data_IF_207130066113
#
_entry.id   IF_207130066113
#
_cell.length_a   1.000
_cell.length_b   1.000
_cell.length_c   1.000
_cell.angle_alpha   90.00
_cell.angle_beta   90.00
_cell.angle_gamma   90.00
#
_symmetry.space_group_name_H-M   'P 1'
#
loop_
_entity.id
_entity.type
_entity.pdbx_description
1 polymer ?
#
# COMPACT_ATOMS: atom_id res chain seq x y z
N UNK A 1 -12.25 -16.02 23.68
CA UNK A 1 -11.88 -14.38 24.44
C UNK A 1 -10.86 -13.15 23.58
N UNK A 2 -9.51 -13.84 23.72
CA UNK A 2 -8.75 -12.80 23.60
C UNK A 2 -9.09 -11.79 22.18
N UNK A 3 -9.41 -12.83 20.86
CA UNK A 3 -9.88 -11.97 19.67
C UNK A 3 -11.17 -10.82 19.66
N UNK A 4 -11.84 -11.11 20.99
CA UNK A 4 -13.06 -10.44 21.20
C UNK A 4 -12.65 -9.01 22.12
N UNK A 5 -11.19 -9.21 23.22
CA UNK A 5 -10.88 -8.04 23.52
C UNK A 5 -9.90 -7.28 22.49
N UNK A 6 -9.34 -7.81 21.97
CA UNK A 6 -8.36 -6.71 21.23
C UNK A 6 -9.30 -6.34 19.72
N UNK A 7 -10.49 -6.94 19.51
CA UNK A 7 -11.81 -6.22 18.63
C UNK A 7 -11.96 -5.06 19.22
N UNK A 8 -12.33 -5.39 20.84
CA UNK A 8 -13.16 -3.95 21.72
C UNK A 8 -12.18 -2.96 21.46
N UNK A 9 -10.74 -3.25 21.86
CA UNK A 9 -9.87 -2.34 22.44
C UNK A 9 -9.20 -1.96 20.80
N UNK A 10 -9.56 -2.30 19.50
CA UNK A 10 -9.08 -1.52 18.32
C UNK A 10 -10.59 -0.67 18.00
N UNK A 11 -11.56 -1.03 18.40
CA UNK A 11 -12.69 0.10 18.20
C UNK A 11 -12.43 0.96 19.29
N UNK A 12 -12.23 0.83 20.28
CA UNK A 12 -12.30 1.62 21.25
C UNK A 12 -11.31 3.06 20.85
N UNK A 13 -9.74 2.39 20.20
CA UNK A 13 -9.04 3.38 19.85
C UNK A 13 -9.03 3.79 18.57
N UNK A 14 -10.07 2.98 17.33
CA UNK A 14 -10.88 3.83 16.17
C UNK A 14 -11.51 5.14 17.34
N UNK A 15 -12.73 5.03 17.58
CA UNK A 15 -12.98 5.92 18.34
C UNK A 15 -12.83 6.96 19.01
N UNK A 16 -11.73 6.68 19.76
CA UNK A 16 -10.62 8.30 20.49
C UNK A 16 -10.07 8.50 19.41
N UNK A 17 -9.81 7.78 18.46
CA UNK A 17 -8.35 8.88 16.77
C UNK A 17 -9.98 9.57 16.25
N UNK A 18 -11.00 8.95 16.11
CA UNK A 18 -12.15 9.98 15.29
C UNK A 18 -12.39 11.25 16.27
N UNK A 19 -12.42 11.45 17.34
CA UNK A 19 -12.57 12.87 18.19
C UNK A 19 -11.49 13.52 18.32
N UNK A 20 -10.79 12.96 18.23
CA UNK A 20 -9.12 13.82 18.23
C UNK A 20 -8.68 14.52 17.54
N UNK A 21 -8.17 16.02 17.96
CA UNK A 21 -7.70 16.79 16.31
C UNK A 21 -6.86 16.22 15.62
N UNK A 22 -6.86 16.41 14.18
CA UNK A 22 -5.88 15.75 13.04
C UNK A 22 -4.79 15.88 13.53
N UNK A 23 -4.25 17.04 14.08
CA UNK A 23 -2.70 17.23 14.61
C UNK A 23 -2.24 16.64 15.85
N UNK A 24 -3.03 16.73 16.29
CA UNK A 24 -2.40 15.72 17.71
C UNK A 24 -1.99 14.08 17.01
N UNK A 25 -3.14 13.46 16.38
CA UNK A 25 -2.98 12.42 15.20
C UNK A 25 -1.24 12.22 14.42
N UNK A 26 -1.22 13.32 14.16
CA UNK A 26 0.30 13.32 13.13
C UNK A 26 1.37 13.68 14.46
N UNK A 27 1.08 14.43 15.28
CA UNK A 27 2.20 14.45 16.42
C UNK A 27 2.33 13.45 17.25
N UNK A 28 1.89 12.55 17.82
CA UNK A 28 1.84 11.45 18.24
C UNK A 28 2.20 10.35 17.38
N UNK A 29 1.71 9.89 16.27
CA UNK A 29 2.36 8.93 15.40
C UNK A 29 3.40 9.20 15.39
N UNK A 30 4.28 10.59 14.93
CA UNK A 30 5.61 10.74 14.88
C UNK A 30 6.04 10.45 15.62
N UNK A 31 5.86 10.90 17.00
CA UNK A 31 6.14 10.84 18.41
C UNK A 31 6.88 9.50 18.37
N UNK A 32 5.60 8.79 18.38
CA UNK A 32 5.70 7.08 18.10
C UNK A 32 6.34 6.35 17.28
N UNK A 33 6.53 6.92 16.14
CA UNK A 33 7.60 6.50 14.62
C UNK A 33 9.08 6.98 15.51
N UNK A 34 9.48 7.99 15.22
CA UNK A 34 10.94 8.01 16.17
C UNK A 34 10.98 7.46 17.01
N UNK A 35 10.54 7.11 18.31
CA UNK A 35 10.74 6.29 19.34
C UNK A 35 11.28 5.03 18.85
N UNK A 36 10.00 4.43 17.62
CA UNK A 36 10.56 2.61 17.35
C UNK A 36 12.01 3.08 16.33
N UNK A 37 12.08 4.15 15.81
CA UNK A 37 13.61 4.36 15.23
C UNK A 37 14.58 4.53 15.91
N UNK A 38 14.26 4.90 17.12
CA UNK A 38 15.51 4.75 18.61
C UNK A 38 15.24 3.70 18.84
N UNK A 39 14.31 2.87 19.29
CA UNK A 39 14.40 1.63 19.93
C UNK A 39 14.39 0.48 19.29
N UNK A 40 14.29 0.47 17.97
CA UNK A 40 14.39 -0.63 17.20
C UNK A 40 15.72 -0.80 16.47
N UNK A 41 16.70 -1.14 16.68
CA UNK A 41 18.04 -0.32 16.34
C UNK A 41 17.96 -1.75 15.05
N UNK A 42 17.31 -3.06 15.09
CA UNK A 42 17.40 -3.86 14.14
C UNK A 42 16.86 -3.32 12.81
N UNK A 43 15.60 -3.24 12.92
CA UNK A 43 14.67 -2.29 12.00
C UNK A 43 15.62 -1.19 11.17
N UNK A 44 16.22 -0.48 12.00
CA UNK A 44 17.04 1.50 11.71
C UNK A 44 18.11 0.44 11.16
N UNK A 45 18.89 -0.05 11.41
CA UNK A 45 20.22 -0.78 10.17
C UNK A 45 19.54 -1.63 9.14
N UNK A 46 18.65 -2.18 8.88
CA UNK A 46 18.37 -2.48 7.83
C UNK A 46 17.85 -1.45 6.90
N UNK A 47 17.14 -0.27 7.43
CA UNK A 47 17.06 0.90 6.93
C UNK A 47 18.14 1.31 6.31
N UNK A 48 19.30 1.83 7.08
CA UNK A 48 20.10 2.52 6.84
C UNK A 48 21.15 1.41 5.52
N UNK A 49 21.07 -0.02 5.96
CA UNK A 49 21.61 -0.80 4.61
C UNK A 49 20.86 -0.66 3.43
N UNK A 50 19.78 -0.53 3.03
CA UNK A 50 18.88 -0.33 2.12
C UNK A 50 18.97 0.86 1.43
N UNK A 51 19.28 1.87 2.04
CA UNK A 51 19.49 2.72 1.58
C UNK A 51 20.89 3.16 0.81
N UNK A 52 21.48 2.90 1.93
CA UNK A 52 23.12 2.52 1.38
C UNK A 52 23.47 2.13 0.16
N UNK A 53 22.32 0.72 -0.08
CA UNK A 53 22.51 -0.12 -1.02
C UNK A 53 21.64 0.82 -2.39
N UNK A 54 21.06 1.80 -2.02
CA UNK A 54 19.87 2.53 -2.82
C UNK A 54 20.84 3.66 -3.50
N UNK A 55 21.48 3.94 -2.48
CA UNK A 55 22.32 5.23 -2.73
C UNK A 55 23.61 5.60 -2.45
N UNK A 56 24.41 4.66 -3.41
CA UNK A 56 26.25 4.45 -3.05
C UNK A 56 26.31 5.86 -3.13
N UNK A 57 26.31 7.28 -3.52
CA UNK A 57 26.80 7.97 -3.69
C UNK A 57 26.77 9.12 -2.48
N UNK A 58 25.96 8.59 -1.67
CA UNK A 58 25.36 9.15 -0.17
C UNK A 58 26.71 9.48 0.41
N UNK A 59 26.55 10.21 1.47
CA UNK A 59 27.60 9.82 3.02
C UNK A 59 27.26 9.20 3.66
N UNK A 60 27.78 8.82 4.97
CA UNK A 60 26.80 8.18 5.88
C UNK A 60 25.92 8.98 7.22
N UNK A 61 26.34 10.51 6.51
CA UNK A 61 25.59 11.30 7.82
C UNK A 61 24.10 11.32 6.69
N UNK A 62 24.35 11.72 5.72
CA UNK A 62 22.95 11.81 4.78
C UNK A 62 22.35 10.65 4.53
N UNK A 63 22.83 9.53 4.81
CA UNK A 63 22.57 8.20 4.76
C UNK A 63 21.63 8.02 5.97
N UNK A 64 22.23 8.64 7.32
CA UNK A 64 21.31 8.34 8.78
C UNK A 64 20.35 9.19 8.36
N UNK A 65 20.18 10.55 7.91
CA UNK A 65 19.58 11.71 8.22
C UNK A 65 18.40 11.04 7.08
N UNK A 66 18.41 10.52 5.73
CA UNK A 66 17.47 9.80 5.06
C UNK A 66 16.84 8.89 5.91
N UNK A 67 17.44 8.05 6.56
CA UNK A 67 16.78 7.23 7.59
C UNK A 67 16.16 7.29 8.18
N UNK A 68 16.15 8.81 9.02
CA UNK A 68 15.54 9.03 9.91
C UNK A 68 14.07 9.66 9.36
N UNK A 69 14.30 10.37 8.01
CA UNK A 69 13.03 10.79 7.20
C UNK A 69 12.53 9.65 6.82
N UNK A 70 12.62 8.66 6.22
CA UNK A 70 11.88 7.47 5.99
C UNK A 70 10.72 7.16 7.06
N UNK A 71 11.31 7.20 8.43
CA UNK A 71 10.40 7.17 9.45
C UNK A 71 9.12 8.32 9.94
N UNK A 72 10.06 9.09 9.72
CA UNK A 72 8.80 10.63 9.21
C UNK A 72 8.18 10.54 8.61
N UNK A 73 7.96 9.98 7.49
CA UNK A 73 7.04 9.84 6.22
C UNK A 73 6.63 8.92 6.63
N UNK A 74 6.50 7.81 7.21
CA UNK A 74 6.11 6.75 7.69
C UNK A 74 4.87 7.10 8.58
N UNK A 75 5.58 7.90 9.44
CA UNK A 75 4.46 8.49 10.38
C UNK A 75 3.25 9.27 9.92
N UNK A 76 3.63 9.97 8.92
CA UNK A 76 2.81 10.57 8.29
C UNK A 76 1.40 9.50 7.53
N UNK A 77 2.12 8.76 6.60
CA UNK A 77 1.57 7.94 5.75
C UNK A 77 0.22 6.73 6.84
N UNK A 78 1.29 6.67 7.92
CA UNK A 78 0.22 5.82 9.01
C UNK A 78 -0.95 6.73 9.58
N UNK A 79 -0.74 7.94 9.91
CA UNK A 79 -1.61 8.68 10.32
C UNK A 79 -2.47 9.51 9.67
N UNK A 80 -2.41 9.24 8.20
CA UNK A 80 -3.38 9.17 7.12
C UNK A 80 -4.46 8.32 6.80
N UNK A 81 -3.78 7.34 7.24
CA UNK A 81 -4.70 5.73 7.43
C UNK A 81 -5.50 5.40 8.47
N UNK A 82 -5.38 6.21 9.87
CA UNK A 82 -5.82 6.07 10.66
C UNK A 82 -7.23 7.31 10.56
N UNK A 83 -7.05 8.55 10.13
CA UNK A 83 -7.72 9.31 9.41
C UNK A 83 -8.62 8.61 8.60
N UNK A 84 -8.12 7.64 7.56
CA UNK A 84 -8.89 7.82 6.77
C UNK A 84 -9.76 6.23 7.31
N UNK A 85 -9.45 5.71 8.06
CA UNK A 85 -10.70 4.84 8.99
C UNK A 85 -11.20 5.20 9.77
N UNK A 86 -11.62 6.81 10.42
CA UNK A 86 -12.18 7.65 10.76
C UNK A 86 -13.16 8.28 10.00
N UNK A 87 -12.85 8.13 9.21
CA UNK A 87 -13.98 8.69 8.38
C UNK A 87 -13.28 10.51 8.18
N UNK A 88 -12.08 10.75 9.11
CA UNK A 88 -11.95 12.50 8.61
C UNK A 88 -11.19 12.51 7.69
N UNK A 89 -10.79 11.90 6.34
CA UNK A 89 -9.81 11.95 5.58
C UNK A 89 -10.15 12.66 4.24
N UNK A 90 -9.97 13.25 3.58
CA UNK A 90 -10.83 13.38 2.06
C UNK A 90 -9.60 12.68 0.94
N UNK A 91 -10.01 11.93 0.18
CA UNK A 91 -9.11 11.35 -0.43
C UNK A 91 -8.88 12.40 -1.73
N UNK A 92 -9.63 12.87 -2.04
CA UNK A 92 -9.68 13.55 -3.48
C UNK A 92 -9.04 14.51 -3.21
N UNK A 93 -9.43 15.32 -2.31
CA UNK A 93 -8.32 16.88 -1.95
C UNK A 93 -7.39 16.69 -1.42
N UNK A 94 -6.88 15.27 -1.22
CA UNK A 94 -5.23 14.81 -0.98
C UNK A 94 -4.75 14.48 -2.24
N UNK A 95 -5.46 14.82 -2.99
CA UNK A 95 -4.49 14.51 -4.67
C UNK A 95 -4.67 16.05 -5.07
N UNK A 96 -3.21 16.60 -5.44
CA UNK A 96 -3.36 17.96 -5.76
C UNK A 96 -3.83 17.80 -7.29
N UNK A 97 -2.81 16.67 -8.20
CA UNK A 97 -3.74 16.69 -9.72
C UNK A 97 -4.51 15.46 -10.06
N UNK A 98 -5.57 16.20 -8.78
CA UNK A 98 -6.65 15.38 -8.98
C UNK A 98 -7.59 15.25 -10.46
N UNK A 99 -7.93 16.49 -11.15
CA UNK A 99 -8.56 16.35 -12.07
C UNK A 99 -8.22 15.59 -13.22
N UNK A 100 -6.58 15.69 -13.75
CA UNK A 100 -5.66 15.22 -14.52
C UNK A 100 -5.70 13.70 -14.38
N UNK A 101 -5.50 12.93 -13.02
CA UNK A 101 -5.83 11.72 -12.68
C UNK A 101 -6.98 11.18 -13.10
N UNK A 102 -8.20 11.73 -12.67
CA UNK A 102 -9.30 11.18 -13.01
C UNK A 102 -9.43 11.10 -14.51
N UNK A 103 -9.38 11.77 -15.57
CA UNK A 103 -8.92 12.11 -16.68
C UNK A 103 -8.56 10.67 -17.30
N UNK A 104 -7.27 10.37 -16.69
CA UNK A 104 -6.20 9.17 -16.98
C UNK A 104 -6.70 8.41 -17.18
N UNK A 105 -7.69 8.31 -16.02
CA UNK A 105 -8.58 6.75 -15.24
C UNK A 105 -9.55 6.55 -16.10
N UNK A 106 -10.57 7.18 -16.74
CA UNK A 106 -11.40 7.35 -17.21
C UNK A 106 -10.86 7.07 -18.84
N UNK A 107 -9.97 7.42 -19.21
CA UNK A 107 -9.18 7.07 -20.45
C UNK A 107 -8.55 5.90 -20.32
N UNK A 108 -8.02 5.06 -19.16
CA UNK A 108 -7.81 3.70 -18.96
C UNK A 108 -8.99 2.40 -18.73
N UNK A 109 -9.83 3.15 -17.92
CA UNK A 109 -11.10 2.14 -17.92
C UNK A 109 -11.92 2.06 -19.85
N UNK A 110 -11.74 3.50 -20.46
CA UNK A 110 -12.55 3.11 -21.80
C UNK A 110 -11.66 2.11 -22.65
N UNK A 111 -9.83 2.48 -22.37
CA UNK A 111 -9.30 1.62 -23.07
C UNK A 111 -8.42 0.05 -23.30
N UNK A 112 -9.52 0.14 -22.19
CA UNK A 112 -8.72 -1.38 -21.21
C UNK A 112 -9.50 -2.85 -21.78
N UNK A 113 -9.49 -3.22 -23.07
CA UNK A 113 -10.25 -4.54 -22.92
C UNK A 113 -10.10 -5.36 -22.40
N UNK A 114 -8.94 -5.97 -22.32
CA UNK A 114 -8.22 -7.48 -21.77
C UNK A 114 -8.40 -6.68 -19.86
N UNK A 115 -8.90 -5.70 -19.61
CA UNK A 115 -8.44 -5.30 -17.81
C UNK A 115 -7.47 -4.63 -18.07
N UNK A 116 -7.37 -4.06 -16.92
CA UNK A 116 -5.94 -3.22 -16.41
C UNK A 116 -5.09 -3.93 -15.02
N UNK A 117 -4.22 -4.31 -15.03
CA UNK A 117 -2.98 -4.57 -14.18
C UNK A 117 -2.03 -3.16 -13.20
N UNK A 118 -2.64 -2.92 -12.24
CA UNK A 118 -1.88 -2.05 -11.28
C UNK A 118 -1.03 -2.40 -10.81
N UNK A 119 0.42 -1.60 -11.07
CA UNK A 119 1.62 -2.17 -10.37
C UNK A 119 2.02 -0.99 -9.95
N UNK A 120 2.50 -1.21 -8.35
CA UNK A 120 2.75 -0.26 -7.57
C UNK A 120 4.00 -0.51 -6.65
N UNK A 121 4.49 -0.17 -5.63
CA UNK A 121 5.32 -0.61 -4.10
C UNK A 121 4.58 -0.14 -3.10
N UNK A 122 5.36 -0.43 -1.39
CA UNK A 122 4.82 0.23 -0.44
C UNK A 122 5.37 1.75 -0.46
N UNK A 123 5.23 2.57 -1.21
CA UNK A 123 5.99 3.66 -1.18
C UNK A 123 4.76 5.13 -1.00
N UNK A 124 4.74 5.70 -0.01
CA UNK A 124 4.04 6.91 0.16
C UNK A 124 2.46 6.24 0.94
N UNK A 125 1.28 6.86 0.27
CA UNK A 125 0.42 6.22 0.99
C UNK A 125 -0.32 5.09 -0.35
N UNK A 126 -0.34 4.17 -0.08
CA UNK A 126 -0.79 3.43 -1.06
C UNK A 126 -2.22 2.92 -0.83
N UNK A 127 -2.79 2.93 0.66
CA UNK A 127 -3.84 2.70 0.56
C UNK A 127 -4.97 4.09 0.15
N UNK A 128 -4.55 5.11 0.68
CA UNK A 128 -4.94 6.33 -0.34
C UNK A 128 -5.04 6.15 -1.84
N UNK A 129 -4.05 5.47 -2.08
CA UNK A 129 -3.92 5.69 -4.09
C UNK A 129 -5.14 4.21 -4.44
N UNK A 130 -5.12 3.08 -3.73
CA UNK A 130 -6.12 2.19 -3.88
C UNK A 130 -8.00 2.90 -3.78
N UNK A 131 -7.97 3.28 -2.86
CA UNK A 131 -9.27 3.93 -2.64
C UNK A 131 -9.55 5.40 -3.38
N UNK A 132 -8.30 6.07 -3.94
CA UNK A 132 -8.89 7.21 -4.94
C UNK A 132 -8.92 6.17 -6.47
N UNK A 133 -8.14 5.22 -6.74
CA UNK A 133 -8.59 4.70 -7.81
C UNK A 133 -10.22 4.19 -7.59
N UNK A 134 -10.41 3.21 -7.00
CA UNK A 134 -11.82 2.94 -6.92
C UNK A 134 -12.82 3.54 -6.98
N UNK A 135 -12.48 4.58 -6.26
CA UNK A 135 -13.52 5.90 -6.30
C UNK A 135 -13.78 6.71 -7.58
N UNK A 136 -12.59 6.78 -7.71
CA UNK A 136 -13.32 6.96 -9.35
C UNK A 136 -12.62 6.36 -11.09
N UNK A 137 -13.53 4.75 -10.71
CA UNK A 137 -13.95 4.56 -11.59
C UNK A 137 -13.07 3.30 -12.14
N UNK A 138 -11.94 3.30 -10.98
CA UNK A 138 -11.04 1.90 -11.32
C UNK A 138 -11.39 0.68 -10.23
N UNK A 139 -12.09 0.78 -9.41
CA UNK A 139 -12.18 -0.32 -8.36
C UNK A 139 -11.13 -1.77 -9.12
N UNK A 140 -10.44 -2.75 -7.46
CA UNK A 140 -9.57 -3.58 -8.66
C UNK A 140 -9.37 -4.85 -7.13
N UNK A 141 -8.67 -5.74 -7.35
CA UNK A 141 -8.71 -6.83 -6.62
C UNK A 141 -7.44 -6.17 -5.92
N UNK A 142 -7.26 -6.18 -4.84
CA UNK A 142 -6.30 -6.12 -4.29
C UNK A 142 -5.52 -7.65 -3.34
N UNK A 143 -4.41 -7.71 -3.58
CA UNK A 143 -3.63 -8.76 -3.11
C UNK A 143 -2.95 -8.44 -1.45
N UNK A 144 -3.55 -9.15 -0.59
CA UNK A 144 -3.46 -8.61 1.29
C UNK A 144 -3.09 -9.67 2.01
N UNK A 145 -2.34 -9.92 2.87
CA UNK A 145 -2.09 -10.90 4.44
C UNK A 145 -3.83 -10.72 4.80
N UNK A 146 -3.92 -12.19 5.40
CA UNK A 146 -5.43 -11.60 5.89
C UNK A 146 -5.00 -11.38 7.36
N UNK A 147 -5.44 -10.76 8.42
CA UNK A 147 -5.41 -10.25 9.47
C UNK A 147 -5.23 -11.45 10.42
N UNK A 148 -4.40 -11.32 11.61
CA UNK A 148 -4.46 -12.95 12.54
C UNK A 148 -5.75 -13.03 13.17
N UNK A 149 -6.63 -11.76 13.61
CA UNK A 149 -7.87 -11.53 14.42
C UNK A 149 -9.22 -11.67 13.37
N UNK A 150 -9.88 -12.75 13.23
CA UNK A 150 -11.10 -12.53 12.41
C UNK A 150 -12.02 -11.63 12.34
N UNK A 151 -12.41 -10.90 13.97
CA UNK A 151 -13.00 -10.26 13.85
C UNK A 151 -12.37 -8.63 13.66
N UNK A 152 -11.21 -8.42 13.34
CA UNK A 152 -10.63 -7.38 13.21
C UNK A 152 -10.69 -7.07 11.74
N UNK A 153 -10.78 -8.21 11.22
CA UNK A 153 -10.27 -8.68 9.31
C UNK A 153 -11.55 -8.05 9.10
N UNK A 154 -12.52 -8.64 9.44
CA UNK A 154 -14.46 -8.99 8.97
C UNK A 154 -14.93 -7.90 9.31
N UNK A 155 -14.63 -7.08 10.47
CA UNK A 155 -15.56 -6.31 10.31
C UNK A 155 -14.99 -4.63 10.41
N UNK A 156 -13.46 -4.40 10.48
CA UNK A 156 -12.74 -3.71 10.26
C UNK A 156 -11.81 -3.69 8.75
N UNK A 157 -10.64 -4.13 8.86
CA UNK A 157 -9.82 -3.98 7.73
C UNK A 157 -10.59 -4.28 6.50
N UNK A 158 -11.52 -5.56 6.04
CA UNK A 158 -11.95 -5.86 4.58
C UNK A 158 -12.63 -5.05 4.46
N UNK A 159 -14.38 -4.21 5.19
CA UNK A 159 -14.82 -2.95 4.74
C UNK A 159 -13.99 -1.82 4.56
N UNK A 160 -13.12 -1.37 5.32
CA UNK A 160 -12.24 -0.62 4.52
C UNK A 160 -11.48 -0.37 3.68
N UNK A 161 -11.12 -1.67 2.87
CA UNK A 161 -10.68 -1.61 1.86
C UNK A 161 -11.42 -2.05 0.61
N UNK A 162 -12.53 -3.06 1.00
CA UNK A 162 -13.70 -2.70 0.01
C UNK A 162 -14.81 -1.58 -0.16
N UNK A 163 -14.72 -0.41 0.86
CA UNK A 163 -15.31 0.93 0.59
C UNK A 163 -15.48 1.13 -0.30
N UNK A 164 -15.49 1.12 -1.67
CA UNK A 164 -14.92 2.40 -2.84
C UNK A 164 -14.99 1.13 -3.93
N UNK A 165 -15.44 -0.31 -3.45
CA UNK A 165 -15.56 -1.22 -4.41
C UNK A 165 -14.57 -2.30 -5.05
N UNK A 166 -13.37 -2.07 -4.43
CA UNK A 166 -11.82 -2.84 -4.35
C UNK A 166 -12.70 -4.15 -3.50
N UNK A 167 -11.71 -5.27 -4.08
CA UNK A 167 -12.46 -6.54 -3.38
C UNK A 167 -10.55 -6.89 -2.45
N UNK A 168 -10.60 -7.58 -1.86
CA UNK A 168 -9.56 -7.78 -0.81
C UNK A 168 -9.40 -9.39 -0.39
N UNK A 169 -7.95 -10.25 -1.02
CA UNK A 169 -7.97 -11.42 -1.43
C UNK A 169 -6.27 -11.49 -0.86
N UNK A 170 -6.28 -12.74 0.10
CA UNK A 170 -5.82 -13.23 0.79
C UNK A 170 -4.25 -14.04 -0.15
N UNK A 171 -3.41 -13.87 -0.08
CA UNK A 171 -2.35 -14.17 -0.77
C UNK A 171 -2.25 -15.70 -0.96
N UNK A 172 -2.79 -16.62 -0.48
CA UNK A 172 -3.08 -18.12 -0.46
C UNK A 172 -3.32 -18.56 -1.99
N UNK A 173 -4.66 -18.34 -2.55
CA UNK A 173 -5.07 -18.15 -3.65
C UNK A 173 -5.11 -16.88 -4.55
N UNK A 174 -4.00 -16.14 -4.48
CA UNK A 174 -4.09 -14.89 -5.36
C UNK A 174 -3.91 -14.97 -6.28
N UNK A 175 -3.38 -15.92 -7.25
CA UNK A 175 -3.02 -16.05 -8.26
C UNK A 175 -4.10 -16.72 -9.13
N UNK A 176 -5.14 -17.80 -8.90
CA UNK A 176 -6.32 -18.29 -9.07
C UNK A 176 -7.43 -16.71 -9.31
N UNK A 177 -7.89 -16.23 -8.22
CA UNK A 177 -8.81 -15.13 -8.18
C UNK A 177 -8.00 -14.29 -9.51
N UNK A 178 -7.24 -13.77 -8.95
CA UNK A 178 -6.34 -12.77 -10.23
C UNK A 178 -6.32 -13.06 -11.75
N UNK A 179 -6.25 -14.57 -11.85
CA UNK A 179 -6.64 -15.13 -12.95
C UNK A 179 -7.78 -15.07 -13.92
N UNK A 180 -9.24 -15.60 -12.64
CA UNK A 180 -10.78 -15.21 -13.08
C UNK A 180 -11.10 -13.70 -12.82
N UNK A 181 -10.23 -12.84 -12.28
CA UNK A 181 -10.65 -11.31 -12.30
C UNK A 181 -10.30 -11.11 -13.89
N UNK A 182 -8.73 -11.41 -14.28
CA UNK A 182 -8.42 -10.56 -15.85
C UNK A 182 -9.40 -11.45 -16.80
N UNK A 183 -9.71 -12.47 -16.50
CA UNK A 183 -10.40 -13.20 -17.65
C UNK A 183 -11.80 -12.36 -18.13
N UNK A 184 -12.27 -12.11 -16.55
CA UNK A 184 -14.16 -11.19 -17.38
C UNK A 184 -13.43 -9.55 -17.34
N UNK A 185 -12.06 -9.58 -17.75
CA UNK A 185 -11.66 -8.14 -18.17
C UNK A 185 -11.66 -7.16 -17.12
N UNK A 186 -11.51 -7.75 -15.63
CA UNK A 186 -11.51 -6.66 -14.39
C UNK A 186 -9.90 -6.21 -13.87
N UNK A 187 -9.99 -5.52 -12.89
CA UNK A 187 -8.67 -4.43 -12.74
C UNK A 187 -8.22 -5.68 -11.31
N UNK A 188 -6.93 -5.51 -11.67
CA UNK A 188 -6.24 -6.08 -10.38
C UNK A 188 -5.13 -5.26 -9.95
N UNK A 189 -4.51 -5.26 -8.23
CA UNK A 189 -3.78 -4.40 -7.98
C UNK A 189 -2.69 -4.74 -7.23
N UNK A 190 -1.24 -5.06 -7.56
CA UNK A 190 -0.29 -5.12 -7.03
C UNK A 190 1.01 -4.68 -6.34
N UNK A 191 1.26 -4.83 -5.22
CA UNK A 191 2.59 -4.01 -4.84
C UNK A 191 3.43 -5.04 -4.49
N UNK A 192 4.67 -5.11 -5.89
CA UNK A 192 5.61 -5.92 -6.51
C UNK A 192 7.03 -5.65 -5.65
N UNK A 193 7.69 -4.93 -4.70
CA UNK A 193 8.23 -4.55 -4.20
C UNK A 193 9.14 -4.69 -2.92
N UNK A 194 8.15 -6.34 -2.41
CA UNK A 194 9.00 -7.13 -1.53
C UNK A 194 8.72 -8.77 -2.08
N UNK A 195 9.95 -9.40 -1.19
CA UNK A 195 10.79 -10.68 -1.41
C UNK A 195 9.09 -11.57 -2.08
N UNK A 196 8.76 -12.10 -2.92
CA UNK A 196 7.74 -12.87 -2.85
C UNK A 196 7.91 -14.40 -2.39
N UNK A 197 9.24 -14.34 -1.90
CA UNK A 197 9.76 -15.92 -1.43
C UNK A 197 9.25 -17.09 -2.01
N UNK A 198 8.74 -16.94 -3.18
CA UNK A 198 7.81 -18.35 -4.07
C UNK A 198 8.45 -18.85 -4.98
N UNK A 199 8.11 -20.16 -5.58
CA UNK A 199 8.65 -20.68 -6.94
C UNK A 199 8.53 -19.98 -8.14
N UNK A 200 7.91 -18.69 -8.12
CA UNK A 200 7.25 -17.60 -9.03
C UNK A 200 8.44 -16.45 -8.97
N UNK A 201 9.50 -16.65 -8.62
CA UNK A 201 10.20 -15.25 -8.60
C UNK A 201 11.32 -15.92 -9.89
N UNK A 202 11.85 -14.41 -10.10
CA UNK A 202 13.26 -14.29 -10.86
C UNK A 202 14.05 -13.21 -10.28
N UNK A 203 16.00 -13.75 -10.30
CA UNK A 203 16.82 -12.42 -9.63
C UNK A 203 16.72 -11.25 -10.94
N UNK A 204 16.33 -10.12 -10.90
CA UNK A 204 16.67 -8.80 -11.42
C UNK A 204 17.46 -8.12 -11.00
N UNK A 205 17.99 -7.18 -11.66
CA UNK A 205 18.62 -6.08 -10.68
C UNK A 205 17.90 -4.73 -10.16
N UNK A 206 18.15 -4.42 -9.03
CA UNK A 206 17.19 -3.39 -8.61
C UNK A 206 18.14 -2.33 -7.48
N UNK A 207 18.99 -1.41 -7.98
CA UNK A 207 19.89 -0.49 -7.94
C UNK A 207 21.09 -1.33 -8.01
N UNK A 208 21.21 -1.96 -9.27
CA UNK A 208 22.18 -2.87 -9.53
C UNK A 208 22.76 -4.03 -8.99
N UNK A 209 21.58 -4.46 -7.94
CA UNK A 209 22.50 -5.51 -7.19
C UNK A 209 20.80 -6.91 -7.53
N UNK A 210 21.10 -7.79 -7.27
CA UNK A 210 20.36 -8.92 -7.78
C UNK A 210 19.04 -9.15 -6.21
N UNK A 211 17.59 -8.63 -7.11
CA UNK A 211 16.41 -9.13 -6.21
C UNK A 211 15.99 -9.95 -6.58
N UNK A 212 15.27 -10.71 -5.45
CA UNK A 212 13.71 -11.56 -6.05
C UNK A 212 12.61 -11.13 -6.52
N UNK A 213 12.39 -11.30 -7.33
CA UNK A 213 11.12 -10.20 -8.04
C UNK A 213 10.43 -11.23 -8.14
N UNK A 214 9.24 -10.78 -8.18
CA UNK A 214 8.00 -11.65 -8.38
C UNK A 214 7.52 -11.70 -10.26
N UNK A 215 7.26 -12.52 -10.74
CA UNK A 215 7.00 -12.97 -12.14
C UNK A 215 5.19 -12.52 -12.54
N UNK A 216 4.38 -12.62 -10.92
CA UNK A 216 2.82 -12.38 -11.53
C UNK A 216 2.84 -11.54 -12.44
N UNK A 217 3.09 -10.10 -12.46
CA UNK A 217 2.54 -8.79 -13.44
C UNK A 217 3.18 -9.88 -15.12
N UNK A 218 3.93 -9.69 -15.13
CA UNK A 218 4.51 -10.38 -16.39
C UNK A 218 3.94 -11.14 -16.60
N UNK A 219 3.93 -12.83 -15.90
CA UNK A 219 2.45 -13.99 -16.55
C UNK A 219 1.34 -13.93 -16.86
N UNK A 220 0.87 -12.36 -15.74
CA UNK A 220 -0.12 -12.41 -16.16
C UNK A 220 -0.43 -11.73 -17.42
N UNK A 221 -0.22 -10.21 -17.74
CA UNK A 221 0.58 -9.76 -19.13
C UNK A 221 0.33 -10.83 -20.29
N UNK A 222 1.15 -11.54 -20.61
CA UNK A 222 1.62 -12.32 -21.03
C UNK A 222 0.28 -12.97 -21.60
N UNK A 223 -0.19 -13.70 -20.71
CA UNK A 223 -1.49 -14.40 -20.89
C UNK A 223 -2.86 -14.11 -21.18
N UNK A 224 -3.22 -13.08 -20.74
CA UNK A 224 -4.24 -12.61 -20.52
C UNK A 224 -4.53 -10.67 -22.05
N UNK A 225 -3.02 -10.40 -22.23
CA UNK A 225 -2.79 -9.07 -22.67
C UNK A 225 -3.49 -7.62 -21.89
N UNK A 226 -3.70 -7.75 -20.28
CA UNK A 226 -4.14 -6.74 -19.59
C UNK A 226 -3.34 -5.28 -19.96
N UNK A 227 -3.66 -4.38 -19.23
CA UNK A 227 -3.09 -3.10 -19.84
C UNK A 227 -2.04 -3.02 -18.47
N UNK A 228 -0.78 -2.83 -18.39
CA UNK A 228 -0.35 -2.42 -17.21
C UNK A 228 0.30 -1.47 -16.91
N UNK A 229 -0.61 -0.47 -15.76
CA UNK A 229 -0.22 0.86 -15.39
C UNK A 229 0.54 0.63 -14.40
N UNK A 230 1.86 1.53 -14.54
CA UNK A 230 2.86 2.22 -13.23
C UNK A 230 1.50 3.00 -12.07
N UNK A 231 1.68 3.07 -10.60
CA UNK A 231 0.92 4.48 -10.23
C UNK A 231 2.07 4.06 -8.92
N UNK A 232 2.12 5.85 -8.80
CA UNK A 232 2.55 5.95 -7.38
C UNK A 232 1.73 7.41 -7.25
N UNK A 233 1.79 7.54 -5.44
CA UNK A 233 1.12 9.10 -5.06
C UNK A 233 2.28 9.38 -4.56
N UNK A 234 3.31 10.27 -5.08
CA UNK A 234 4.37 11.06 -4.48
C UNK A 234 3.98 12.41 -3.26
N UNK A 235 4.59 11.94 -2.04
CA UNK A 235 4.07 13.37 -1.17
C UNK A 235 4.93 14.35 -1.49
N UNK A 236 4.40 15.77 -1.68
CA UNK A 236 4.88 16.93 -1.93
C UNK A 236 5.61 17.79 -0.80
#
# INVERSE_FOLDING_TARGET
MREKIEYSLVKLFLWLAKIAPRSFIYAIVKGLTLLIYQLDKKRRNLTIQNLTMAFPEKTSEEILALSKEVYTQLSITIAEILLMFTGQFDIDKAIKNQEEAKKKLQEIAQNSPHGVIIMTAHFSNWELAAHFLAKNGLPMLAIGRKGNNKLIDTNITTPFREKYGNDAVSKKKAMLVMIKRLKNAGNVGLLIDQKSGNLNSVKVDFFGKPAETTLSIASLKLKFDALVVPIFIARQ
#
